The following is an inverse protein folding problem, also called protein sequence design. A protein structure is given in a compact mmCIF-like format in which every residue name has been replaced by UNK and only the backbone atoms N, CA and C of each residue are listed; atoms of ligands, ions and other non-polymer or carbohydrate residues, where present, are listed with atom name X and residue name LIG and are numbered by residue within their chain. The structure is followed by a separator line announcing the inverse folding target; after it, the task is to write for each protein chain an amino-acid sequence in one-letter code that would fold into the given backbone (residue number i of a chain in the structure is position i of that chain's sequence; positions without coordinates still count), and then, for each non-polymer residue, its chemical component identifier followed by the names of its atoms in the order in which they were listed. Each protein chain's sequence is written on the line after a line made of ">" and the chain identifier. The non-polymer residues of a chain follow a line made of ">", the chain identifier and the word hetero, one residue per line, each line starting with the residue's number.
data_IF_265295613148
#
_entry.id   IF_265295613148
#
_cell.length_a   1.000
_cell.length_b   1.000
_cell.length_c   1.000
_cell.angle_alpha   90.00
_cell.angle_beta   90.00
_cell.angle_gamma   90.00
#
_symmetry.space_group_name_H-M   'P 1'
#
loop_
_entity.id
_entity.type
_entity.pdbx_description
1 polymer ?
#
# COMPACT_ATOMS: atom_id res chain seq x y z
N UNK A 1 17.68 -24.47 40.74
CA UNK A 1 17.61 -24.96 39.71
C UNK A 1 16.15 -24.75 38.81
N UNK A 2 15.31 -24.93 39.56
CA UNK A 2 13.70 -24.85 38.71
C UNK A 2 13.05 -23.51 38.17
N UNK A 3 13.74 -22.76 39.79
CA UNK A 3 13.01 -21.19 39.65
C UNK A 3 13.61 -20.42 38.31
N UNK A 4 14.97 -20.88 37.71
CA UNK A 4 15.69 -19.59 37.22
C UNK A 4 15.20 -20.45 35.43
N UNK A 5 14.82 -21.38 35.11
CA UNK A 5 13.94 -22.48 34.01
C UNK A 5 12.31 -21.77 34.06
N UNK A 6 11.85 -21.13 35.02
CA UNK A 6 10.46 -20.42 35.02
C UNK A 6 10.36 -18.92 34.36
N UNK A 7 11.98 -18.31 35.31
CA UNK A 7 11.85 -17.14 34.70
C UNK A 7 11.99 -17.04 33.40
N UNK A 8 12.90 -17.63 32.61
CA UNK A 8 13.11 -17.87 31.09
C UNK A 8 11.82 -18.03 30.29
N UNK A 9 11.53 -19.33 30.70
CA UNK A 9 9.63 -19.57 29.99
C UNK A 9 8.51 -18.06 29.84
N UNK A 10 9.01 -17.53 31.00
CA UNK A 10 7.81 -16.26 31.04
C UNK A 10 8.61 -14.74 30.41
N UNK A 11 10.08 -14.95 29.83
CA UNK A 11 10.73 -13.69 29.31
C UNK A 11 10.45 -14.22 28.06
N UNK A 12 10.59 -15.43 27.78
CA UNK A 12 10.10 -15.97 26.13
C UNK A 12 8.94 -15.37 25.86
N UNK A 13 7.67 -15.51 26.79
CA UNK A 13 6.55 -15.43 26.57
C UNK A 13 5.63 -14.24 25.99
N UNK A 14 6.77 -13.34 27.06
CA UNK A 14 6.18 -12.01 27.17
C UNK A 14 6.73 -11.22 25.78
N UNK A 15 8.05 -11.59 25.35
CA UNK A 15 8.58 -10.78 24.02
C UNK A 15 7.57 -11.67 22.84
N UNK A 16 7.64 -13.08 22.96
CA UNK A 16 6.35 -13.69 21.68
C UNK A 16 5.04 -13.08 21.88
N UNK A 17 4.44 -12.09 22.75
CA UNK A 17 2.88 -11.80 22.86
C UNK A 17 3.57 -10.15 22.49
N UNK A 18 4.32 -9.73 22.37
CA UNK A 18 4.29 -8.30 22.12
C UNK A 18 4.18 -8.41 20.83
N UNK A 19 5.56 -8.66 20.00
CA UNK A 19 5.74 -9.37 18.50
C UNK A 19 4.44 -10.02 18.06
N UNK A 20 3.79 -10.94 18.84
CA UNK A 20 2.27 -10.90 17.86
C UNK A 20 1.10 -10.39 17.64
N UNK A 21 1.29 -8.96 18.46
CA UNK A 21 0.87 -8.16 18.19
C UNK A 21 0.91 -6.60 17.22
N UNK A 22 2.36 -6.47 16.69
CA UNK A 22 2.96 -5.82 15.85
C UNK A 22 2.15 -5.88 14.46
N UNK A 23 1.09 -4.86 14.27
CA UNK A 23 0.71 -4.78 12.91
C UNK A 23 1.40 -4.93 11.89
N UNK A 24 1.26 -5.19 10.56
CA UNK A 24 2.23 -4.47 9.58
C UNK A 24 1.35 -4.47 8.22
N UNK A 25 1.96 -3.87 7.27
CA UNK A 25 0.72 -3.97 6.23
C UNK A 25 1.29 -4.98 5.20
N UNK A 26 0.47 -5.70 4.77
CA UNK A 26 0.32 -7.02 4.19
C UNK A 26 -0.43 -6.67 2.31
N UNK A 27 -0.23 -7.62 1.36
CA UNK A 27 -0.94 -7.57 0.25
C UNK A 27 -1.56 -8.87 0.40
N UNK A 28 -2.53 -8.83 0.31
CA UNK A 28 -3.82 -10.05 0.23
C UNK A 28 -4.16 -10.06 -1.20
N UNK A 29 -4.15 -11.83 -1.97
CA UNK A 29 -4.62 -12.16 -3.37
C UNK A 29 -5.86 -11.63 -2.84
N UNK A 30 -6.55 -10.80 -3.68
CA UNK A 30 -7.99 -10.89 -3.90
C UNK A 30 -9.05 -12.03 -4.99
N UNK A 31 -10.25 -12.90 -5.25
CA UNK A 31 -10.63 -13.18 -6.52
C UNK A 31 -11.02 -11.73 -6.66
N UNK A 32 -10.92 -11.97 -8.73
CA UNK A 32 -11.37 -10.74 -9.59
C UNK A 32 -12.68 -10.58 -9.38
N UNK A 33 -13.08 -9.46 -9.32
CA UNK A 33 -13.68 -8.12 -9.00
C UNK A 33 -14.55 -8.84 -7.73
N UNK A 34 -14.09 -9.08 -6.98
CA UNK A 34 -14.54 -8.95 -5.16
C UNK A 34 -13.65 -8.45 -4.42
N UNK A 35 -12.98 -7.35 -5.03
CA UNK A 35 -12.00 -6.80 -3.97
C UNK A 35 -12.92 -5.34 -3.34
N UNK A 36 -13.73 -5.06 -3.53
CA UNK A 36 -15.10 -3.98 -2.83
C UNK A 36 -15.64 -4.86 -1.60
N UNK A 37 -16.30 -5.82 -1.97
CA UNK A 37 -17.00 -7.17 -1.41
C UNK A 37 -15.95 -7.19 -0.48
N UNK A 38 -14.58 -7.53 -0.74
CA UNK A 38 -13.45 -8.25 0.33
C UNK A 38 -13.54 -6.95 1.13
N UNK A 39 -13.06 -5.98 1.27
CA UNK A 39 -12.95 -4.64 1.42
C UNK A 39 -13.96 -4.43 2.77
N UNK A 40 -15.22 -4.13 2.28
CA UNK A 40 -16.00 -4.32 3.07
C UNK A 40 -16.52 -5.34 4.44
N UNK A 41 -16.30 -6.51 3.85
CA UNK A 41 -16.03 -7.73 4.90
C UNK A 41 -14.97 -7.13 5.83
N UNK A 42 -13.68 -7.40 5.52
CA UNK A 42 -12.50 -6.82 6.34
C UNK A 42 -13.17 -5.54 7.06
N UNK A 43 -13.61 -4.65 6.62
CA UNK A 43 -13.43 -3.54 7.82
C UNK A 43 -14.85 -3.77 8.58
N UNK A 44 -15.95 -4.80 8.28
CA UNK A 44 -17.24 -5.62 8.89
C UNK A 44 -16.28 -6.69 10.23
N UNK A 45 -15.43 -7.21 9.86
CA UNK A 45 -14.62 -7.65 10.69
C UNK A 45 -13.66 -6.70 11.82
N UNK A 46 -13.63 -5.32 11.89
CA UNK A 46 -12.67 -4.86 12.56
C UNK A 46 -10.86 -4.52 11.91
N UNK A 47 -10.94 -5.57 10.69
CA UNK A 47 -10.16 -5.40 10.29
C UNK A 47 -9.22 -4.26 8.91
N UNK A 48 -8.59 -3.54 9.56
CA UNK A 48 -7.87 -2.44 8.71
C UNK A 48 -7.43 -2.90 7.52
N UNK A 49 -8.11 -2.21 6.65
CA UNK A 49 -8.06 -2.26 4.89
C UNK A 49 -8.15 -0.58 4.16
N UNK A 50 -7.13 -1.01 3.11
CA UNK A 50 -6.90 -0.29 2.01
C UNK A 50 -7.18 -0.88 0.55
N UNK A 51 -7.78 -0.17 -0.06
CA UNK A 51 -7.94 -0.73 -1.39
C UNK A 51 -8.02 1.04 -2.18
N UNK A 52 -7.08 0.74 -2.64
CA UNK A 52 -6.46 1.81 -3.90
C UNK A 52 -7.70 1.89 -5.06
N UNK A 53 -8.39 2.66 -4.66
CA UNK A 53 -9.60 3.33 -5.73
C UNK A 53 -9.22 4.35 -6.28
N UNK A 54 -9.37 4.87 -7.58
CA UNK A 54 -9.61 6.44 -7.96
C UNK A 54 -10.55 6.60 -8.51
N UNK A 55 -11.53 7.63 -8.82
CA UNK A 55 -12.86 8.36 -9.55
C UNK A 55 -11.92 8.78 -11.08
N UNK A 56 -12.71 7.90 -11.52
CA UNK A 56 -12.22 8.76 -13.15
C UNK A 56 -13.43 8.82 -14.09
N UNK A 57 -13.58 10.10 -14.52
CA UNK A 57 -14.54 10.54 -15.31
C UNK A 57 -14.55 10.41 -16.51
N UNK A 58 -15.82 9.22 -17.06
CA UNK A 58 -16.09 8.81 -18.32
C UNK A 58 -17.26 9.35 -19.33
N UNK A 59 -16.77 10.13 -20.49
CA UNK A 59 -17.18 10.88 -20.76
C UNK A 59 -18.00 9.40 -22.11
N UNK A 60 -19.96 9.26 -21.97
CA UNK A 60 -19.74 8.25 -22.45
C UNK A 60 -20.79 9.15 -24.02
N UNK A 61 -21.32 8.69 -24.98
CA UNK A 61 -21.44 9.68 -26.01
C UNK A 61 -23.04 10.43 -25.77
N UNK A 62 -23.64 9.91 -24.21
CA UNK A 62 -25.07 10.62 -24.13
C UNK A 62 -24.53 11.42 -22.57
N UNK A 63 -24.01 11.12 -21.93
CA UNK A 63 -23.78 11.49 -20.66
C UNK A 63 -21.84 11.31 -19.91
N UNK A 64 -21.85 12.05 -19.11
CA UNK A 64 -20.54 11.80 -18.05
C UNK A 64 -20.59 10.84 -16.82
N UNK A 65 -20.26 9.72 -16.90
CA UNK A 65 -20.35 9.10 -15.64
C UNK A 65 -18.89 8.93 -14.77
N UNK A 66 -19.21 9.04 -13.38
CA UNK A 66 -18.10 9.18 -12.67
C UNK A 66 -18.04 7.53 -12.52
N UNK A 67 -16.68 6.63 -12.51
CA UNK A 67 -16.41 5.26 -12.60
C UNK A 67 -15.12 5.67 -11.32
N UNK A 68 -15.31 4.68 -10.38
CA UNK A 68 -14.32 3.55 -9.60
C UNK A 68 -13.60 3.09 -10.02
N UNK A 69 -12.12 3.58 -10.48
CA UNK A 69 -11.25 2.67 -10.73
C UNK A 69 -10.31 1.71 -9.54
N UNK A 70 -10.39 0.85 -9.90
CA UNK A 70 -9.50 -0.02 -8.85
C UNK A 70 -7.69 -0.13 -9.44
N UNK A 71 -6.77 0.73 -8.83
CA UNK A 71 -5.78 0.84 -9.22
C UNK A 71 -4.38 -0.29 -9.38
N UNK A 72 -4.82 -1.72 -8.21
CA UNK A 72 -4.26 -2.73 -8.80
C UNK A 72 -4.93 -3.61 -8.40
N UNK A 73 -5.53 -3.93 -9.72
CA UNK A 73 -6.79 -5.13 -9.69
C UNK A 73 -6.25 -6.52 -8.70
N UNK A 74 -7.04 -7.06 -8.47
CA UNK A 74 -6.98 -8.40 -7.63
C UNK A 74 -6.15 -8.43 -6.10
N UNK A 75 -6.10 -7.19 -6.00
CA UNK A 75 -5.44 -7.17 -4.70
C UNK A 75 -5.56 -5.79 -3.45
N UNK A 76 -5.70 -6.03 -2.40
CA UNK A 76 -5.64 -5.20 -1.34
C UNK A 76 -5.10 -5.35 -0.07
N UNK A 77 -4.53 -4.22 0.29
CA UNK A 77 -3.56 -3.94 1.43
C UNK A 77 -4.43 -3.76 3.10
N UNK A 78 -4.01 -4.56 4.03
CA UNK A 78 -4.58 -5.02 5.12
C UNK A 78 -3.48 -4.54 5.76
N UNK A 79 -3.86 -4.01 7.23
CA UNK A 79 -3.05 -3.83 8.24
C UNK A 79 -3.43 -4.86 9.68
N UNK A 80 -2.35 -5.86 9.52
CA UNK A 80 -3.37 -6.94 10.66
C UNK A 80 -1.99 -7.73 11.13
N UNK A 81 -2.11 -8.16 12.36
CA UNK A 81 -1.21 -8.84 13.29
C UNK A 81 -0.90 -10.42 13.06
N UNK A 82 -0.48 -11.17 13.94
CA UNK A 82 -0.23 -12.52 13.04
C UNK A 82 -1.42 -13.34 13.39
N UNK A 83 -2.18 -12.82 14.10
CA UNK A 83 -3.53 -13.61 14.32
C UNK A 83 -4.72 -12.82 13.48
N UNK A 84 -4.94 -11.93 13.39
CA UNK A 84 -5.48 -11.37 11.93
C UNK A 84 -5.33 -11.61 11.04
N UNK A 85 -3.97 -12.38 10.37
CA UNK A 85 -3.45 -12.81 9.19
C UNK A 85 -3.97 -13.84 8.94
N UNK A 86 -5.00 -14.59 10.27
CA UNK A 86 -4.76 -16.58 9.84
C UNK A 86 -6.16 -15.72 9.48
N UNK A 87 -7.39 -15.00 10.16
CA UNK A 87 -8.48 -15.05 10.00
C UNK A 87 -9.03 -13.82 8.71
N UNK A 88 -8.27 -13.37 8.24
CA UNK A 88 -7.94 -13.08 6.99
C UNK A 88 -8.42 -13.70 5.77
N UNK A 89 -7.24 -15.17 5.72
CA UNK A 89 -7.42 -15.94 5.25
C UNK A 89 -8.44 -17.01 5.27
N UNK A 90 -9.39 -17.06 6.27
CA UNK A 90 -10.42 -17.52 6.18
C UNK A 90 -11.70 -16.66 5.37
N UNK A 91 -11.47 -15.89 5.18
CA UNK A 91 -12.41 -15.34 3.74
C UNK A 91 -12.24 -15.95 2.34
N UNK A 92 -13.47 -16.89 1.63
CA UNK A 92 -13.17 -17.16 0.70
C UNK A 92 -13.22 -16.27 -0.27
N UNK A 93 -12.70 -15.65 -0.76
CA UNK A 93 -12.43 -14.77 -1.37
C UNK A 93 -10.95 -13.73 -1.62
N UNK A 94 -10.13 -14.12 -0.20
CA UNK A 94 -8.67 -13.82 -0.12
C UNK A 94 -8.18 -15.68 -0.67
N UNK A 95 -7.30 -15.51 -1.59
CA UNK A 95 -6.42 -16.59 -1.69
C UNK A 95 -4.96 -16.90 -0.64
N UNK A 96 -4.70 -15.76 -0.68
CA UNK A 96 -3.28 -15.80 -0.07
C UNK A 96 -2.33 -14.67 0.36
N UNK A 97 -1.96 -13.89 0.95
CA UNK A 97 -0.86 -13.10 0.91
C UNK A 97 0.47 -13.33 -0.45
N UNK A 98 0.95 -11.98 -0.79
CA UNK A 98 1.87 -11.62 -1.48
C UNK A 98 3.16 -12.61 -0.56
N UNK A 99 4.30 -12.93 -1.55
CA UNK A 99 5.22 -13.21 -0.74
C UNK A 99 6.51 -13.03 -1.79
N UNK A 100 7.68 -12.62 -1.32
CA UNK A 100 8.78 -12.06 -2.40
C UNK A 100 9.38 -13.61 -2.99
N UNK A 101 10.24 -13.48 -3.86
CA UNK A 101 10.70 -14.88 -4.32
C UNK A 101 11.91 -14.81 -3.57
N UNK A 102 11.54 -16.53 -3.41
CA UNK A 102 12.97 -17.04 -2.73
C UNK A 102 12.37 -17.06 -1.02
N UNK A 103 11.50 -16.45 -0.65
CA UNK A 103 11.16 -16.20 0.47
C UNK A 103 9.68 -17.08 0.87
N UNK A 104 9.27 -17.49 2.30
CA UNK A 104 8.11 -18.41 2.91
C UNK A 104 7.23 -17.07 3.71
N UNK A 105 7.66 -16.04 3.90
CA UNK A 105 6.82 -14.94 4.95
C UNK A 105 6.57 -14.42 3.96
N UNK A 106 4.94 -14.06 4.12
CA UNK A 106 4.38 -12.83 3.99
C UNK A 106 5.23 -11.35 3.43
N UNK A 107 4.95 -10.48 2.59
CA UNK A 107 5.95 -9.24 2.39
C UNK A 107 5.37 -8.68 2.85
N UNK A 108 6.13 -7.38 3.88
CA UNK A 108 5.73 -6.21 4.53
C UNK A 108 6.06 -5.12 3.38
N UNK A 109 5.14 -4.37 3.57
CA UNK A 109 5.08 -2.88 3.20
C UNK A 109 5.78 -1.83 4.73
N UNK A 110 6.47 -1.24 4.10
CA UNK A 110 6.96 -0.38 5.31
C UNK A 110 5.55 1.16 5.46
N UNK A 111 4.84 1.19 6.83
CA UNK A 111 4.27 2.19 7.36
C UNK A 111 4.22 3.45 6.14
N UNK A 112 5.51 3.84 6.37
CA UNK A 112 5.85 5.25 5.46
C UNK A 112 5.17 5.10 4.20
N UNK A 113 5.47 3.78 3.22
CA UNK A 113 5.43 4.29 1.75
C UNK A 113 3.72 3.76 1.98
N UNK A 114 2.89 3.32 2.47
CA UNK A 114 1.72 3.07 2.57
C UNK A 114 1.21 4.35 3.10
N UNK A 115 1.17 5.00 3.83
CA UNK A 115 1.24 6.34 4.40
C UNK A 115 1.17 7.77 3.29
N UNK A 116 2.72 7.64 2.07
CA UNK A 116 2.66 8.23 1.34
C UNK A 116 1.75 7.88 -0.19
N UNK A 117 1.63 6.45 -0.43
CA UNK A 117 0.25 6.23 -1.49
C UNK A 117 -0.85 6.33 -1.29
N UNK A 118 -1.31 6.44 0.67
CA UNK A 118 -2.55 6.70 0.51
C UNK A 118 -2.89 8.26 0.52
N UNK A 119 -1.80 9.53 1.07
CA UNK A 119 -1.92 10.52 0.78
C UNK A 119 -1.87 11.23 -0.86
N UNK A 120 -0.99 10.47 -1.85
CA UNK A 120 -1.13 10.58 -2.97
C UNK A 120 -2.28 10.64 -3.44
N UNK A 121 -2.96 9.12 -2.96
CA UNK A 121 -4.40 9.00 -3.52
C UNK A 121 -5.66 9.94 -2.75
N UNK A 122 -5.48 10.37 -2.31
CA UNK A 122 -6.54 11.21 -1.72
C UNK A 122 -6.36 12.78 -1.70
N UNK A 123 -5.39 13.06 -2.10
CA UNK A 123 -4.85 14.48 -2.46
C UNK A 123 -4.88 14.48 -3.89
N UNK A 124 -4.50 13.62 -4.84
CA UNK A 124 -4.19 13.99 -6.15
C UNK A 124 -5.52 13.93 -7.36
N UNK A 125 -5.47 15.28 -7.63
CA UNK A 125 -6.53 15.46 -8.62
C UNK A 125 -6.53 15.11 -10.25
N UNK A 126 -4.94 14.54 -10.68
CA UNK A 126 -4.50 14.05 -11.46
C UNK A 126 -4.25 12.42 -11.31
N UNK A 127 -4.45 11.46 -12.69
CA UNK A 127 -4.73 10.18 -12.62
C UNK A 127 -3.20 9.98 -12.29
N UNK A 128 -3.38 9.18 -11.53
CA UNK A 128 -2.84 8.41 -10.42
C UNK A 128 -2.17 7.25 -11.54
N UNK A 129 -0.98 6.54 -12.03
CA UNK A 129 -0.74 5.48 -12.51
C UNK A 129 0.73 4.60 -11.91
N UNK A 130 0.15 3.18 -12.49
CA UNK A 130 0.79 2.16 -11.35
C UNK A 130 1.59 1.56 -12.60
N UNK A 131 3.09 1.21 -12.58
CA UNK A 131 3.86 0.31 -12.86
C UNK A 131 4.58 -0.29 -12.13
N UNK A 132 4.78 -1.62 -12.87
CA UNK A 132 5.00 -2.57 -11.98
C UNK A 132 6.55 -3.05 -12.54
N UNK A 133 7.16 -2.03 -13.83
CA UNK A 133 8.34 -2.63 -14.30
C UNK A 133 9.12 -1.47 -13.31
N UNK A 134 10.60 -2.06 -12.86
CA UNK A 134 11.52 -1.29 -11.95
C UNK A 134 11.71 0.08 -12.79
N UNK A 135 11.55 1.01 -12.03
CA UNK A 135 11.81 2.25 -12.58
C UNK A 135 13.29 3.02 -12.09
N UNK A 136 14.43 3.37 -13.11
CA UNK A 136 15.28 3.95 -12.35
C UNK A 136 15.10 4.97 -10.98
N UNK A 137 16.06 4.28 -10.05
CA UNK A 137 15.91 5.89 -9.19
C UNK A 137 15.91 7.12 -9.60
N UNK A 138 15.00 7.90 -9.23
CA UNK A 138 14.73 9.39 -9.05
C UNK A 138 15.39 10.33 -7.94
N UNK A 139 15.46 11.27 -8.42
CA UNK A 139 15.92 12.12 -7.19
C UNK A 139 15.37 12.28 -6.22
N UNK A 140 15.27 11.98 -4.79
CA UNK A 140 14.32 12.32 -3.49
C UNK A 140 13.98 13.95 -3.21
N UNK A 141 12.74 13.89 -3.63
CA UNK A 141 12.34 15.47 -3.59
C UNK A 141 11.01 15.57 -2.63
N UNK A 142 10.89 16.83 -2.52
CA UNK A 142 9.11 16.84 -1.39
C UNK A 142 8.31 18.06 -2.44
N UNK A 143 6.89 17.56 -2.68
CA UNK A 143 6.39 18.49 -3.35
C UNK A 143 6.21 19.76 -2.29
N UNK A 144 6.03 20.96 -2.96
CA UNK A 144 6.27 22.03 -2.48
C UNK A 144 4.67 22.71 -2.14
N UNK A 145 4.31 22.55 -3.22
CA UNK A 145 3.02 23.59 -4.15
C UNK A 145 2.05 22.24 -4.49
N UNK A 146 0.63 23.10 -4.15
CA UNK A 146 -0.69 22.24 -5.17
C UNK A 146 -1.37 21.24 -4.06
N UNK A 147 -1.92 20.31 -5.22
CA UNK A 147 -2.70 19.71 -3.70
C UNK A 147 -1.68 18.57 -2.83
N UNK A 148 -0.56 18.28 -3.75
CA UNK A 148 0.21 17.19 -3.17
C UNK A 148 0.87 17.50 -2.33
N UNK A 149 1.02 18.88 -1.69
CA UNK A 149 2.08 19.68 -0.80
C UNK A 149 2.34 18.88 0.22
N UNK A 150 3.53 18.71 0.62
CA UNK A 150 4.04 17.83 1.60
C UNK A 150 4.49 16.47 1.43
N UNK A 151 4.02 15.79 -0.06
CA UNK A 151 4.53 14.67 -0.28
C UNK A 151 5.66 14.20 -0.67
N UNK A 152 6.44 13.43 0.39
CA UNK A 152 7.61 12.86 -0.71
C UNK A 152 7.96 11.68 -1.34
N UNK A 153 8.67 11.94 -2.32
CA UNK A 153 8.87 10.79 -3.22
C UNK A 153 9.71 10.86 -4.05
N UNK A 154 10.03 10.20 -5.16
CA UNK A 154 11.14 10.28 -6.16
C UNK A 154 10.56 11.02 -7.25
N UNK A 155 11.68 12.21 -8.40
CA UNK A 155 11.30 12.68 -9.36
C UNK A 155 12.20 11.48 -10.49
N UNK A 156 11.31 11.02 -10.90
CA UNK A 156 11.05 10.13 -12.38
C UNK A 156 10.79 10.62 -13.82
N UNK A 157 11.49 9.95 -14.58
CA UNK A 157 10.92 10.56 -15.88
C UNK A 157 10.29 9.29 -16.50
N UNK A 158 9.39 9.54 -17.09
CA UNK A 158 8.47 8.74 -17.89
C UNK A 158 8.28 8.78 -19.11
N UNK A 159 8.16 8.63 -20.44
CA UNK A 159 7.72 8.75 -21.47
C UNK A 159 8.01 10.42 -21.97
N UNK A 160 9.36 10.93 -21.56
CA UNK A 160 9.65 11.74 -21.44
C UNK A 160 9.40 13.12 -20.77
N UNK A 161 8.58 12.53 -19.74
CA UNK A 161 7.71 13.64 -18.75
C UNK A 161 8.25 13.32 -17.63
N UNK A 162 8.50 14.48 -16.50
CA UNK A 162 9.04 14.62 -15.31
C UNK A 162 7.62 13.76 -14.30
N UNK A 163 7.39 13.11 -13.91
CA UNK A 163 6.53 12.63 -12.51
C UNK A 163 7.09 12.83 -10.86
N UNK A 164 6.16 12.47 -10.22
CA UNK A 164 6.32 12.40 -8.75
C UNK A 164 5.74 10.40 -8.49
N UNK A 165 6.85 10.09 -8.27
CA UNK A 165 6.64 8.70 -8.12
C UNK A 165 7.03 8.26 -6.29
N UNK A 166 5.98 7.68 -5.86
CA UNK A 166 6.02 6.50 -4.96
C UNK A 166 6.17 5.21 -4.84
N UNK A 167 7.67 4.72 -4.23
CA UNK A 167 7.70 3.22 -4.55
C UNK A 167 6.71 2.78 -3.44
N UNK A 168 6.15 1.49 -3.45
CA UNK A 168 5.62 0.47 -2.65
C UNK A 168 6.52 -1.14 -3.20
N UNK A 169 7.03 -1.37 -2.11
CA UNK A 169 8.03 -2.23 -1.78
C UNK A 169 7.17 -3.71 -2.54
N UNK A 170 7.88 -4.43 -3.68
CA UNK A 170 7.38 -5.19 -4.43
C UNK A 170 6.00 -4.96 -5.46
N UNK A 171 5.59 -4.15 -5.14
CA UNK A 171 4.28 -3.73 -6.59
C UNK A 171 4.80 -2.60 -7.40
N UNK A 172 6.36 -1.99 -7.60
CA UNK A 172 6.45 -1.19 -8.08
C UNK A 172 6.07 0.08 -8.03
N UNK A 173 6.00 0.99 -8.31
CA UNK A 173 5.78 2.51 -8.37
C UNK A 173 4.20 2.96 -8.66
N UNK A 174 3.64 3.87 -7.66
CA UNK A 174 2.82 4.98 -8.02
C UNK A 174 3.34 6.11 -8.88
N UNK A 175 2.98 6.85 -9.89
CA UNK A 175 3.48 7.83 -10.08
C UNK A 175 2.41 8.65 -10.48
N UNK A 176 2.36 9.78 -10.57
CA UNK A 176 1.83 11.23 -10.84
C UNK A 176 2.42 12.13 -11.57
N UNK A 177 1.72 12.84 -12.53
CA UNK A 177 2.06 14.24 -13.00
C UNK A 177 1.96 15.58 -12.23
N UNK A 178 3.18 15.74 -11.91
CA UNK A 178 3.46 17.19 -11.17
C UNK A 178 4.29 18.07 -12.21
N UNK A 179 3.91 19.05 -12.01
CA UNK A 179 4.74 20.63 -12.88
C UNK A 179 6.01 20.13 -12.19
N UNK A 180 7.25 20.91 -12.71
CA UNK A 180 8.45 20.96 -12.08
C UNK A 180 8.69 21.73 -11.49
N UNK A 181 8.23 22.69 -11.57
CA UNK A 181 8.35 23.80 -10.49
C UNK A 181 7.56 23.85 -9.36
N UNK A 182 6.71 22.53 -8.57
CA UNK A 182 5.76 22.41 -8.11
C UNK A 182 7.10 21.14 -6.61
N UNK A 183 8.26 21.09 -7.30
CA UNK A 183 9.08 20.17 -6.78
C UNK A 183 10.37 20.94 -5.85
N UNK A 184 11.54 20.33 -4.91
CA UNK A 184 11.92 20.47 -4.30
C UNK A 184 12.88 19.34 -4.13
N UNK A 185 14.15 19.48 -4.36
CA UNK A 185 15.13 18.03 -3.73
C UNK A 185 15.09 18.29 -2.33
N UNK A 186 15.03 16.95 -1.86
CA UNK A 186 15.56 16.38 -0.15
C UNK A 186 17.16 16.56 -0.32
N UNK A 187 17.67 17.21 0.32
CA UNK A 187 19.12 17.31 0.43
C UNK A 187 19.27 16.50 1.17
N UNK A 188 20.66 15.66 1.36
CA UNK A 188 20.75 14.28 2.15
C UNK A 188 21.20 14.73 3.19
#
# INVERSE_FOLDING_TARGET
>A
LHTAYRRQRQMCIRDSRSVAHHKRWLVALVRISHEKKTSERLSKMGIENFLPVQQEVHQWSDRRKVVERVLLPMMIFVHVDMYEQKEVLTLGSISRYMVLRGESTPAVIPDEQMHRFKFMLDYSDEAINMSTTPLSPGTKIKVIKGPLSGLQGELVTVNGKSKVAVRLTMLGCAFVDIPVGCVEPLEK
#
